data_IF_420702249475
#
_entry.id   IF_420702249475
#
_cell.length_a   1.000
_cell.length_b   1.000
_cell.length_c   1.000
_cell.angle_alpha   90.00
_cell.angle_beta   90.00
_cell.angle_gamma   90.00
#
_symmetry.space_group_name_H-M   'P 1'
#
loop_
_entity.id
_entity.type
_entity.pdbx_description
1 polymer ?
#
# COMPACT_ATOMS: atom_id res chain seq x y z
N UNK A 1 -17.85 -10.45 14.58
CA UNK A 1 -17.30 -10.33 12.97
C UNK A 1 -16.12 -10.93 13.03
N UNK A 2 -15.77 -12.17 12.02
CA UNK A 2 -14.34 -12.50 12.14
C UNK A 2 -13.37 -11.77 11.09
N UNK A 3 -12.45 -11.67 12.57
CA UNK A 3 -11.15 -10.52 11.75
C UNK A 3 -10.28 -11.51 10.51
N UNK A 4 -10.39 -11.69 9.70
CA UNK A 4 -9.55 -12.54 8.55
C UNK A 4 -8.21 -11.71 8.77
N UNK A 5 -7.13 -12.59 8.44
CA UNK A 5 -6.36 -11.99 8.04
C UNK A 5 -5.89 -12.09 6.48
N UNK A 6 -5.24 -10.99 6.24
CA UNK A 6 -4.99 -10.95 4.60
C UNK A 6 -3.55 -11.38 4.09
N UNK A 7 -3.02 -12.03 3.35
CA UNK A 7 -2.03 -11.98 2.83
C UNK A 7 -1.52 -10.84 1.86
N UNK A 8 -0.39 -10.14 1.86
CA UNK A 8 0.46 -9.23 1.19
C UNK A 8 -0.38 -9.91 -0.54
N UNK A 9 -0.43 -10.73 -0.83
CA UNK A 9 -1.33 -10.93 -2.34
C UNK A 9 -2.78 -10.79 -2.14
N UNK A 10 -3.24 -11.27 -1.51
CA UNK A 10 -4.84 -10.91 -0.97
C UNK A 10 -4.35 -9.35 -1.05
N UNK A 11 -4.03 -8.48 0.02
CA UNK A 11 -3.81 -6.89 -0.09
C UNK A 11 -3.93 -6.44 -1.75
N UNK A 12 -2.68 -6.56 -2.38
CA UNK A 12 -2.46 -6.34 -3.64
C UNK A 12 -3.57 -6.80 -4.55
N UNK A 13 -4.26 -7.73 -4.72
CA UNK A 13 -5.46 -7.90 -5.47
C UNK A 13 -6.53 -7.40 -4.88
N UNK A 14 -6.56 -6.38 -3.68
CA UNK A 14 -8.60 -6.19 -3.32
C UNK A 14 -7.42 -4.32 -3.44
N UNK A 15 -6.86 -3.56 -3.33
CA UNK A 15 -6.03 -2.41 -3.07
C UNK A 15 -5.87 -1.96 -4.99
N UNK A 16 -5.16 -3.15 -5.40
CA UNK A 16 -4.87 -2.55 -7.33
C UNK A 16 -3.62 -1.84 -7.24
N UNK A 17 -2.47 -2.21 -5.87
CA UNK A 17 -1.60 -1.66 -5.87
C UNK A 17 0.03 -2.80 -5.54
N UNK A 18 1.08 -1.93 -6.18
CA UNK A 18 2.40 -2.69 -6.46
C UNK A 18 2.43 -2.79 -5.45
N UNK A 19 3.46 -4.40 -4.34
CA UNK A 19 4.26 -4.33 -3.02
C UNK A 19 5.05 -3.13 -3.13
N UNK A 20 6.00 -2.71 -3.71
CA UNK A 20 6.96 -1.99 -3.29
C UNK A 20 5.77 -0.32 -3.15
N UNK A 21 4.63 0.08 -3.65
CA UNK A 21 4.15 1.26 -3.46
C UNK A 21 3.09 0.95 -2.01
N UNK A 22 2.74 -0.66 -1.64
CA UNK A 22 2.24 -0.48 -0.45
C UNK A 22 3.36 -0.35 0.92
N UNK A 23 4.59 -0.98 0.68
CA UNK A 23 5.90 -0.90 1.38
C UNK A 23 5.89 0.61 1.38
N UNK A 24 5.88 1.22 0.30
CA UNK A 24 5.68 3.27 0.64
C UNK A 24 4.68 3.66 1.07
N UNK A 25 4.07 3.21 1.12
CA UNK A 25 3.17 3.76 2.10
C UNK A 25 3.06 2.93 3.29
N UNK A 26 3.01 2.24 3.67
CA UNK A 26 3.56 1.71 5.13
C UNK A 26 3.98 2.51 5.59
N UNK A 27 6.02 2.55 5.01
CA UNK A 27 6.95 4.25 5.31
C UNK A 27 6.71 5.26 5.83
N UNK A 28 5.42 5.88 4.49
CA UNK A 28 4.82 6.90 5.14
C UNK A 28 3.63 7.14 5.92
N UNK A 29 3.38 6.05 6.74
CA UNK A 29 2.14 6.11 7.72
C UNK A 29 0.85 6.18 6.91
N UNK A 30 0.72 5.99 5.63
CA UNK A 30 -0.47 6.05 5.33
C UNK A 30 -0.66 4.78 4.47
N UNK A 31 -0.49 3.93 5.72
CA UNK A 31 -1.38 2.33 4.90
C UNK A 31 -1.20 1.48 6.30
N UNK A 32 -1.68 0.30 6.76
CA UNK A 32 -1.75 -0.15 7.88
C UNK A 32 -0.68 -1.35 7.81
N UNK A 33 -0.54 -0.91 9.08
CA UNK A 33 1.34 -2.09 9.32
C UNK A 33 0.78 -3.32 9.35
N UNK A 34 1.59 -4.19 8.44
CA UNK A 34 1.66 -5.51 9.01
C UNK A 34 1.73 -6.39 9.92
N UNK A 35 0.81 -7.52 10.19
CA UNK A 35 1.30 -8.15 11.38
C UNK A 35 2.08 -9.22 11.11
N UNK A 36 2.95 -9.38 12.09
CA UNK A 36 3.87 -10.68 11.54
C UNK A 36 2.87 -11.71 12.52
N UNK A 37 3.27 -12.37 11.27
CA UNK A 37 2.50 -14.05 11.76
C UNK A 37 3.69 -14.84 12.36
N UNK A 38 5.11 -14.82 11.47
CA UNK A 38 5.94 -15.63 12.19
C UNK A 38 7.17 -15.19 11.29
N UNK A 39 8.99 -16.06 11.08
CA UNK A 39 9.32 -15.22 11.14
C UNK A 39 9.90 -14.86 9.28
N UNK A 40 8.70 -15.68 8.72
CA UNK A 40 8.87 -14.81 7.04
C UNK A 40 7.41 -14.60 6.41
N UNK A 41 6.55 -14.79 7.39
CA UNK A 41 5.00 -14.07 6.98
C UNK A 41 4.42 -13.28 7.70
N UNK A 42 3.91 -11.96 6.69
CA UNK A 42 3.33 -11.10 7.50
C UNK A 42 1.99 -11.43 6.87
N UNK A 43 0.84 -10.38 7.76
CA UNK A 43 -0.42 -10.52 7.05
C UNK A 43 -0.80 -8.95 7.51
N UNK A 44 -2.20 -8.97 6.68
CA UNK A 44 -2.47 -7.77 6.69
C UNK A 44 -4.27 -7.85 7.70
N UNK A 45 -4.80 -7.02 8.54
CA UNK A 45 -6.32 -7.34 9.08
C UNK A 45 -6.72 -6.95 8.43
N UNK A 46 -7.76 -7.59 7.16
CA UNK A 46 -8.84 -7.34 6.30
C UNK A 46 -9.76 -5.77 7.22
N UNK A 47 -10.42 -6.04 8.69
CA UNK A 47 -10.98 -4.74 8.43
C UNK A 47 -9.97 -3.41 8.37
N UNK A 48 -8.65 -3.83 8.94
CA UNK A 48 -8.09 -2.54 8.90
C UNK A 48 -7.79 -1.74 7.37
N UNK A 49 -7.71 -2.86 6.16
CA UNK A 49 -7.76 -2.52 4.40
C UNK A 49 -8.76 -2.15 4.35
N UNK A 50 -10.04 -2.41 4.94
CA UNK A 50 -11.63 -2.19 4.35
C UNK A 50 -11.15 -1.08 4.74
N UNK A 51 -11.10 -0.55 6.20
CA UNK A 51 -10.81 1.15 6.64
C UNK A 51 -10.07 2.03 5.90
N UNK A 52 -9.11 1.54 5.44
CA UNK A 52 -8.42 2.58 4.83
C UNK A 52 -8.82 2.94 3.47
N UNK A 53 -9.35 1.58 2.64
CA UNK A 53 -10.27 1.85 1.15
C UNK A 53 -11.35 2.96 0.95
N UNK A 54 -12.22 2.95 2.37
CA UNK A 54 -13.41 3.50 2.80
C UNK A 54 -12.66 4.70 2.95
N UNK A 55 -11.80 5.29 3.64
CA UNK A 55 -11.05 6.22 3.51
C UNK A 55 -10.52 7.13 2.34
N UNK A 56 -9.82 6.11 1.81
CA UNK A 56 -9.89 6.81 0.61
C UNK A 56 -10.63 6.99 -0.52
N UNK A 57 -11.76 6.04 -0.64
CA UNK A 57 -12.80 6.55 -0.97
C UNK A 57 -13.97 7.80 -0.79
N UNK A 58 -13.40 7.78 0.66
CA UNK A 58 -14.04 9.45 0.86
C UNK A 58 -13.52 10.75 0.25
N UNK A 59 -11.64 10.49 0.67
CA UNK A 59 -10.73 11.39 0.40
C UNK A 59 -11.21 11.52 -1.50
N UNK A 60 -11.54 10.57 -1.93
CA UNK A 60 -11.85 10.94 -3.55
C UNK A 60 -13.12 11.93 -3.60
N UNK A 61 -14.41 11.54 -2.73
CA UNK A 61 -15.47 12.08 -2.24
C UNK A 61 -15.65 13.92 -2.77
N UNK A 62 -14.44 13.88 -1.61
CA UNK A 62 -14.07 15.19 -0.96
C UNK A 62 -12.87 16.08 -2.17
N UNK A 63 -12.77 15.05 -3.56
CA UNK A 63 -11.90 15.73 -4.47
C UNK A 63 -10.59 15.57 -4.50
N UNK A 64 -9.19 15.07 -3.53
CA UNK A 64 -8.23 15.07 -3.34
C UNK A 64 -7.29 14.02 -4.38
N UNK A 65 -8.16 13.48 -5.58
CA UNK A 65 -7.47 11.81 -6.13
C UNK A 65 -7.48 12.63 -7.19
N UNK A 66 -7.21 13.82 -7.50
CA UNK A 66 -6.72 13.84 -8.59
C UNK A 66 -5.36 14.32 -8.38
N UNK A 67 -4.63 15.35 -7.27
CA UNK A 67 -3.64 15.98 -6.82
C UNK A 67 -2.32 14.50 -6.91
N UNK A 68 -2.88 13.65 -6.67
CA UNK A 68 -1.98 12.52 -6.11
C UNK A 68 -0.62 11.87 -7.57
N UNK A 69 -2.06 11.81 -8.72
CA UNK A 69 -1.42 11.70 -9.79
C UNK A 69 -0.21 12.20 -10.42
N UNK A 70 -0.16 13.56 -9.87
CA UNK A 70 1.05 14.60 -10.87
C UNK A 70 2.58 14.20 -9.73
N UNK A 71 2.25 13.76 -8.43
CA UNK A 71 3.52 13.56 -7.82
C UNK A 71 3.88 12.31 -7.82
N UNK A 72 3.60 11.37 -8.44
CA UNK A 72 3.81 10.00 -8.78
C UNK A 72 5.02 9.48 -9.84
N UNK A 73 4.18 9.90 -10.50
CA UNK A 73 5.10 9.81 -11.82
C UNK A 73 6.65 10.53 -11.66
N UNK A 74 7.19 11.68 -11.16
CA UNK A 74 8.40 12.04 -10.91
C UNK A 74 8.92 11.17 -10.07
N UNK A 75 8.51 9.95 -8.87
CA UNK A 75 9.40 9.50 -7.91
C UNK A 75 9.80 8.25 -8.74
N UNK A 76 8.84 7.83 -9.36
CA UNK A 76 9.34 6.60 -10.75
C UNK A 76 10.52 6.75 -11.36
N UNK A 77 10.50 8.05 -11.86
CA UNK A 77 12.17 8.62 -12.27
C UNK A 77 13.68 8.06 -11.59
N UNK A 78 13.16 8.23 -9.96
CA UNK A 78 14.03 8.68 -9.58
C UNK A 78 14.80 7.19 -8.72
N UNK A 79 13.95 6.63 -8.82
CA UNK A 79 14.20 5.13 -7.94
C UNK A 79 14.60 3.84 -8.67
N UNK A 80 15.77 3.91 -9.60
CA UNK A 80 16.46 3.19 -10.69
C UNK A 80 17.64 3.55 -9.63
N UNK A 81 18.30 2.39 -9.07
CA UNK A 81 19.52 2.33 -8.54
C UNK A 81 20.64 1.67 -10.15
N UNK A 82 21.41 2.29 -10.62
CA UNK A 82 22.30 2.20 -11.92
C UNK A 82 22.88 1.11 -11.55
N UNK A 83 22.56 0.14 -12.34
CA UNK A 83 23.43 -1.28 -12.33
C UNK A 83 24.84 -0.97 -12.98
N UNK A 84 25.64 -0.56 -12.18
CA UNK A 84 27.10 -1.12 -12.72
C UNK A 84 27.57 -1.83 -11.64
N UNK A 85 27.54 -3.17 -12.48
CA UNK A 85 28.61 -4.02 -12.06
C UNK A 85 30.02 -3.83 -12.76
N UNK A 86 31.16 -3.87 -11.69
CA UNK A 86 32.33 -4.05 -12.30
C UNK A 86 33.04 -4.68 -11.19
#
# INVERSE_FOLDING_TARGET
MAERFMTMEQVRGRVALSKTEIYRKIKAGAFPKPVPLGTQKVAFVESEVAAWMDDRLRARAEGEGAERRSQQGRDAVSARPDRANG
#
